data_IF_175547878100
#
_entry.id   IF_175547878100
#
_cell.length_a   1.000
_cell.length_b   1.000
_cell.length_c   1.000
_cell.angle_alpha   90.00
_cell.angle_beta   90.00
_cell.angle_gamma   90.00
#
_symmetry.space_group_name_H-M   'P 1'
#
loop_
_entity.id
_entity.type
_entity.pdbx_description
1 polymer ?
#
# COMPACT_ATOMS: atom_id res chain seq x y z
N UNK A 1 3.87 -4.24 27.88
CA UNK A 1 2.69 -5.54 28.06
C UNK A 1 3.32 -6.48 27.75
N UNK A 2 3.70 -7.60 28.37
CA UNK A 2 4.55 -8.86 28.50
C UNK A 2 3.97 -9.28 27.53
N UNK A 3 4.17 -10.14 26.24
CA UNK A 3 3.58 -11.25 25.55
C UNK A 3 3.80 -12.73 26.02
N UNK A 4 3.26 -13.67 26.29
CA UNK A 4 3.56 -15.05 26.05
C UNK A 4 3.23 -15.67 25.22
N UNK A 5 4.26 -16.10 24.17
CA UNK A 5 3.87 -17.41 23.34
C UNK A 5 3.90 -18.83 23.60
N UNK A 6 2.54 -19.22 23.66
CA UNK A 6 1.58 -20.34 23.91
C UNK A 6 1.57 -21.13 22.54
N UNK A 7 2.49 -20.96 21.49
CA UNK A 7 2.17 -21.48 20.48
C UNK A 7 2.86 -23.61 20.13
N UNK A 8 3.93 -23.33 20.84
CA UNK A 8 4.38 -24.55 21.04
C UNK A 8 3.86 -25.79 22.30
N UNK A 9 3.17 -24.65 23.16
CA UNK A 9 2.35 -25.78 24.14
C UNK A 9 1.04 -25.90 23.14
N UNK A 10 0.63 -25.26 22.31
CA UNK A 10 -0.70 -25.23 21.54
C UNK A 10 -0.59 -26.79 20.93
N UNK A 11 1.11 -26.88 20.14
CA UNK A 11 0.99 -27.74 18.90
C UNK A 11 1.20 -29.27 19.72
N UNK A 12 1.73 -28.99 20.98
CA UNK A 12 1.97 -30.68 21.28
C UNK A 12 0.60 -31.31 21.75
N UNK A 13 -0.06 -30.06 22.71
CA UNK A 13 -1.89 -30.82 22.46
C UNK A 13 -2.34 -30.81 21.56
N UNK A 14 -1.91 -30.35 20.49
CA UNK A 14 -2.86 -30.61 18.92
C UNK A 14 -2.21 -32.23 18.69
N UNK A 15 -0.47 -32.32 18.08
CA UNK A 15 0.06 -33.42 18.35
C UNK A 15 -0.32 -34.98 18.94
N UNK A 16 -1.02 -34.43 20.44
CA UNK A 16 -1.51 -35.18 21.00
C UNK A 16 -2.57 -35.67 21.19
N UNK A 17 -3.67 -34.97 20.74
CA UNK A 17 -5.13 -35.33 20.61
C UNK A 17 -5.35 -35.76 18.81
N UNK A 18 -4.44 -35.67 18.12
CA UNK A 18 -4.15 -36.51 17.02
C UNK A 18 -3.63 -37.87 17.13
N UNK A 19 -2.79 -37.94 17.73
CA UNK A 19 -2.38 -39.29 18.14
C UNK A 19 -2.74 -40.11 19.11
N UNK A 20 -3.51 -39.70 20.36
CA UNK A 20 -4.25 -40.59 21.26
C UNK A 20 -6.22 -40.46 20.55
N UNK A 21 -6.76 -41.37 20.03
CA UNK A 21 -7.94 -41.38 19.50
C UNK A 21 -8.71 -42.12 20.58
N UNK A 22 -7.37 -42.81 21.44
CA UNK A 22 -8.34 -43.93 22.57
C UNK A 22 -8.47 -43.43 23.79
N UNK A 23 -9.28 -42.53 24.56
CA UNK A 23 -9.84 -43.21 25.60
C UNK A 23 -11.59 -43.03 25.84
N UNK A 24 -12.44 -42.89 24.68
CA UNK A 24 -13.49 -42.61 24.89
C UNK A 24 -14.50 -43.07 23.89
N UNK A 25 -13.86 -44.37 23.37
CA UNK A 25 -14.85 -45.29 22.41
C UNK A 25 -14.71 -46.23 22.66
N UNK A 26 -16.03 -47.01 22.92
CA UNK A 26 -15.72 -48.85 23.39
C UNK A 26 -15.12 -49.28 21.98
N UNK A 27 -14.61 -50.52 22.08
CA UNK A 27 -13.53 -50.84 21.16
C UNK A 27 -14.12 -51.84 20.72
N UNK A 28 -15.14 -51.86 19.86
CA UNK A 28 -15.84 -52.71 18.80
C UNK A 28 -16.04 -52.08 17.40
N UNK A 29 -16.34 -50.70 17.32
CA UNK A 29 -16.77 -50.47 15.68
C UNK A 29 -15.51 -49.76 15.49
N UNK A 30 -14.26 -49.80 15.72
CA UNK A 30 -13.00 -48.83 15.62
C UNK A 30 -12.88 -49.75 14.04
N UNK A 31 -12.61 -51.18 14.43
CA UNK A 31 -12.58 -52.19 12.88
C UNK A 31 -12.87 -51.88 11.88
N UNK A 32 -14.50 -51.21 12.14
CA UNK A 32 -15.37 -51.07 10.52
C UNK A 32 -15.13 -49.53 10.47
N UNK A 33 -14.62 -48.89 10.71
CA UNK A 33 -14.20 -47.39 10.59
C UNK A 33 -12.92 -46.81 10.30
N UNK A 34 -11.75 -48.12 10.49
CA UNK A 34 -10.50 -48.48 9.89
C UNK A 34 -10.63 -49.09 8.70
N UNK A 35 -11.29 -49.75 8.24
CA UNK A 35 -11.27 -50.93 7.29
C UNK A 35 -11.99 -49.65 6.36
N UNK A 36 -12.49 -49.10 6.34
CA UNK A 36 -13.66 -48.33 5.54
C UNK A 36 -12.40 -46.67 5.15
N UNK A 37 -11.05 -47.10 5.86
CA UNK A 37 -9.90 -45.79 5.34
C UNK A 37 -9.32 -46.66 4.93
N UNK A 38 -8.88 -48.21 4.82
CA UNK A 38 -7.67 -48.58 4.17
C UNK A 38 -8.36 -49.49 3.24
N UNK A 39 -9.39 -49.29 2.39
CA UNK A 39 -9.72 -49.90 1.23
C UNK A 39 -9.55 -48.83 0.13
N UNK A 40 -8.82 -48.72 -1.17
CA UNK A 40 -9.01 -48.16 -2.27
C UNK A 40 -8.69 -46.75 -2.38
N UNK A 41 -7.86 -46.32 -3.13
CA UNK A 41 -6.91 -45.57 -3.31
C UNK A 41 -6.14 -44.57 -2.79
N UNK A 42 -4.89 -44.50 -2.45
CA UNK A 42 -4.03 -43.10 -2.35
C UNK A 42 -4.37 -42.09 -3.46
N UNK A 43 -5.58 -41.62 -3.56
CA UNK A 43 -5.86 -40.32 -3.89
C UNK A 43 -5.45 -39.32 -2.61
N UNK A 44 -4.20 -38.81 -2.57
CA UNK A 44 -3.80 -37.98 -2.41
C UNK A 44 -4.68 -36.97 -3.09
N UNK A 45 -5.48 -36.07 -1.78
CA UNK A 45 -6.53 -35.07 -2.42
C UNK A 45 -5.07 -33.92 -1.94
N UNK A 46 -4.54 -34.03 -3.37
CA UNK A 46 -3.88 -32.79 -3.83
C UNK A 46 -4.71 -31.21 -3.42
N UNK A 47 -4.78 -30.91 -2.32
CA UNK A 47 -4.89 -29.84 -1.82
C UNK A 47 -4.64 -28.94 -3.08
N UNK A 48 -4.96 -28.95 -4.07
CA UNK A 48 -4.50 -27.78 -5.10
C UNK A 48 -4.67 -26.45 -4.35
N UNK A 49 -3.39 -25.66 -4.24
CA UNK A 49 -3.63 -24.57 -3.33
C UNK A 49 -4.83 -23.09 -3.91
N UNK A 50 -5.71 -23.20 -3.29
CA UNK A 50 -6.73 -22.57 -3.77
C UNK A 50 -6.24 -21.45 -4.38
N UNK A 51 -6.38 -21.40 -5.88
CA UNK A 51 -5.90 -20.31 -7.02
C UNK A 51 -6.35 -18.73 -6.01
N UNK A 52 -5.03 -18.18 -6.21
CA UNK A 52 -5.12 -16.83 -5.02
C UNK A 52 -6.18 -15.99 -6.25
N UNK A 53 -6.92 -15.39 -5.16
CA UNK A 53 -7.74 -14.86 -5.71
C UNK A 53 -7.27 -13.49 -6.56
N UNK A 54 -7.89 -13.23 -7.72
CA UNK A 54 -7.28 -12.09 -8.51
C UNK A 54 -7.53 -10.88 -7.75
N UNK A 55 -7.90 -10.36 -6.88
CA UNK A 55 -8.02 -9.61 -6.01
C UNK A 55 -7.08 -9.10 -5.04
N UNK A 56 -6.15 -10.13 -4.45
CA UNK A 56 -5.23 -10.25 -3.70
C UNK A 56 -3.81 -10.49 -4.89
N UNK A 57 -3.62 -10.86 -6.00
CA UNK A 57 -2.62 -10.70 -7.16
C UNK A 57 -2.54 -9.38 -7.68
N UNK A 58 -3.75 -8.65 -7.49
CA UNK A 58 -3.79 -7.19 -7.99
C UNK A 58 -3.13 -6.29 -7.17
N UNK A 59 -3.63 -6.66 -5.77
CA UNK A 59 -3.44 -5.87 -4.35
C UNK A 59 -1.57 -5.98 -3.96
N UNK A 60 -1.22 -7.53 -3.96
CA UNK A 60 0.17 -7.39 -4.27
C UNK A 60 1.10 -6.50 -5.77
N UNK A 61 0.27 -6.40 -6.75
CA UNK A 61 1.09 -5.75 -7.80
C UNK A 61 1.11 -4.33 -7.63
N UNK A 62 -0.09 -3.20 -6.75
CA UNK A 62 0.16 -2.49 -6.05
C UNK A 62 0.41 -1.88 -5.01
N UNK A 63 1.13 -2.62 -4.18
CA UNK A 63 2.24 -3.51 -3.25
C UNK A 63 3.33 -2.84 -3.72
N UNK A 64 4.09 -3.73 -4.96
CA UNK A 64 5.47 -4.16 -5.43
C UNK A 64 5.34 -2.19 -6.38
N UNK A 65 4.51 -1.84 -7.16
CA UNK A 65 4.49 -0.67 -7.92
C UNK A 65 4.65 0.63 -6.47
N UNK A 66 4.15 0.67 -5.34
CA UNK A 66 4.32 1.49 -4.32
C UNK A 66 5.51 1.62 -3.63
N UNK A 67 6.34 0.39 -3.60
CA UNK A 67 7.70 0.33 -2.93
C UNK A 67 8.36 0.89 -3.83
N UNK A 68 8.21 0.63 -5.36
CA UNK A 68 9.45 0.71 -6.05
C UNK A 68 9.14 2.52 -6.75
N UNK A 69 8.13 3.03 -6.48
CA UNK A 69 7.79 4.47 -6.42
C UNK A 69 7.96 4.82 -5.69
N UNK A 70 8.30 4.44 -3.98
CA UNK A 70 8.90 4.68 -2.72
C UNK A 70 10.45 4.49 -2.67
N UNK A 71 11.23 4.24 -4.01
CA UNK A 71 12.15 4.05 -4.28
C UNK A 71 12.50 5.38 -4.80
N UNK A 72 11.86 4.91 -5.80
CA UNK A 72 12.67 6.36 -6.96
C UNK A 72 12.32 7.62 -6.44
N UNK A 73 11.24 8.00 -5.99
CA UNK A 73 10.97 9.07 -5.04
C UNK A 73 12.43 9.71 -4.01
N UNK A 74 12.95 9.13 -3.24
CA UNK A 74 13.62 8.47 -2.58
C UNK A 74 15.07 9.19 -3.25
N UNK A 75 15.38 8.53 -4.30
CA UNK A 75 16.46 8.71 -5.23
C UNK A 75 16.50 10.03 -6.11
N UNK A 76 15.08 10.66 -6.17
CA UNK A 76 14.65 11.75 -6.84
C UNK A 76 15.38 12.76 -5.64
N UNK A 77 14.81 12.42 -5.15
CA UNK A 77 14.86 13.43 -3.20
C UNK A 77 16.74 13.56 -2.99
N UNK A 78 17.59 12.46 -3.18
CA UNK A 78 19.30 12.60 -2.82
C UNK A 78 19.44 13.02 -4.48
N UNK A 79 18.84 13.17 -5.71
CA UNK A 79 19.81 13.89 -6.82
C UNK A 79 19.29 15.11 -6.80
N UNK A 80 17.99 15.64 -6.52
CA UNK A 80 17.63 17.08 -6.05
C UNK A 80 18.16 17.83 -5.43
N UNK A 81 18.73 17.02 -4.17
CA UNK A 81 20.08 17.88 -3.01
C UNK A 81 21.10 18.28 -3.40
N UNK A 82 21.19 16.65 -4.54
CA UNK A 82 22.73 16.87 -4.90
C UNK A 82 22.99 18.22 -5.73
N UNK A 83 21.72 18.76 -7.06
CA UNK A 83 21.76 19.46 -7.82
C UNK A 83 21.86 20.80 -7.23
N UNK A 84 21.07 21.22 -5.47
CA UNK A 84 20.71 21.91 -5.11
C UNK A 84 22.17 22.75 -4.41
N UNK A 85 22.81 21.96 -4.41
CA UNK A 85 24.42 22.21 -3.25
C UNK A 85 25.58 22.29 -4.20
N UNK A 86 25.40 21.69 -5.43
CA UNK A 86 26.28 21.84 -6.58
C UNK A 86 26.74 23.26 -7.01
N UNK A 87 27.61 23.89 -7.37
CA UNK A 87 28.05 24.94 -8.01
C UNK A 87 27.54 24.79 -9.68
N UNK A 88 27.23 25.75 -9.90
CA UNK A 88 27.03 25.82 -11.79
C UNK A 88 28.29 25.11 -12.44
N UNK A 89 28.49 23.72 -12.70
CA UNK A 89 29.67 23.32 -13.43
C UNK A 89 28.67 21.97 -14.78
N UNK A 90 29.25 21.81 -15.58
CA UNK A 90 28.23 20.90 -16.49
C UNK A 90 28.42 20.29 -16.47
N UNK A 91 28.64 19.33 -15.56
CA UNK A 91 27.58 18.62 -14.45
C UNK A 91 26.38 17.86 -14.53
N UNK A 92 25.63 19.41 -14.44
CA UNK A 92 24.65 20.17 -13.95
C UNK A 92 23.51 19.83 -15.16
N UNK A 93 23.83 19.85 -16.18
CA UNK A 93 23.05 20.05 -17.45
C UNK A 93 22.36 18.40 -17.34
N UNK A 94 23.27 17.16 -17.04
CA UNK A 94 23.42 15.87 -17.22
C UNK A 94 22.33 15.14 -15.57
N UNK A 95 22.67 15.63 -14.39
CA UNK A 95 21.84 15.62 -13.68
C UNK A 95 20.79 16.50 -13.27
N UNK A 96 19.92 17.10 -14.22
CA UNK A 96 19.10 18.23 -14.84
C UNK A 96 18.14 16.85 -15.73
N UNK A 97 18.83 16.65 -16.53
CA UNK A 97 17.58 15.45 -17.46
C UNK A 97 17.71 14.33 -16.82
N UNK A 98 18.10 13.97 -15.90
CA UNK A 98 17.95 12.35 -14.78
C UNK A 98 16.81 13.25 -13.94
N UNK A 99 17.02 14.34 -13.22
CA UNK A 99 16.10 14.53 -12.23
C UNK A 99 14.62 14.95 -13.46
N UNK A 100 14.60 15.35 -14.55
CA UNK A 100 12.99 15.49 -14.88
C UNK A 100 12.94 13.58 -15.98
N UNK A 101 13.51 12.79 -15.89
CA UNK A 101 13.42 11.57 -16.42
C UNK A 101 12.94 10.88 -15.22
N UNK A 102 13.52 10.79 -14.48
CA UNK A 102 12.72 10.60 -12.82
C UNK A 102 11.44 10.97 -12.45
N UNK A 103 11.19 12.20 -13.20
CA UNK A 103 10.02 13.03 -12.73
C UNK A 103 9.01 12.39 -13.15
N UNK A 104 9.55 12.27 -15.07
CA UNK A 104 8.05 11.72 -15.63
C UNK A 104 8.26 9.85 -14.91
N UNK A 105 8.85 9.67 -15.13
CA UNK A 105 9.00 8.31 -14.76
C UNK A 105 8.02 8.20 -13.21
N UNK A 106 8.18 8.25 -12.40
CA UNK A 106 7.47 8.67 -11.09
C UNK A 106 5.76 8.81 -11.42
N UNK A 107 5.72 10.47 -12.12
CA UNK A 107 4.38 10.57 -12.54
C UNK A 107 3.71 9.41 -13.19
N UNK A 108 4.64 8.64 -14.32
CA UNK A 108 3.65 7.86 -14.77
C UNK A 108 3.50 6.31 -14.23
N UNK A 109 4.65 6.09 -13.39
CA UNK A 109 4.71 4.96 -11.89
C UNK A 109 2.68 5.58 -11.52
N UNK A 110 2.74 6.66 -10.99
CA UNK A 110 1.82 6.83 -10.06
C UNK A 110 0.61 7.06 -11.08
N UNK A 111 0.59 7.01 -12.46
CA UNK A 111 -0.81 7.06 -13.00
C UNK A 111 -0.98 5.73 -13.45
N UNK A 112 -0.27 4.39 -13.27
CA UNK A 112 -0.10 2.81 -13.76
C UNK A 112 -1.32 2.48 -12.17
N UNK A 113 -0.52 3.17 -10.92
CA UNK A 113 -0.35 2.65 -10.01
C UNK A 113 -2.49 3.05 -9.41
N UNK A 114 -2.77 4.30 -9.96
CA UNK A 114 -4.29 5.18 -9.48
C UNK A 114 -5.11 4.02 -10.69
N UNK A 115 -4.25 3.59 -12.19
CA UNK A 115 -5.04 2.72 -12.83
C UNK A 115 -5.32 1.40 -12.01
N UNK A 116 -4.62 0.89 -11.60
CA UNK A 116 -4.57 -0.31 -10.64
C UNK A 116 -5.32 -0.24 -9.42
N UNK A 117 -5.46 0.42 -8.80
CA UNK A 117 -6.20 0.83 -7.67
C UNK A 117 -7.58 0.93 -8.42
N UNK A 118 -7.63 1.66 -9.12
CA UNK A 118 -9.40 1.76 -9.44
C UNK A 118 -9.45 0.58 -9.89
N UNK A 119 -8.80 -0.45 -10.85
CA UNK A 119 -9.31 -2.01 -11.39
C UNK A 119 -10.00 -2.79 -10.15
N UNK A 120 -9.11 -2.53 -9.13
CA UNK A 120 -9.42 -3.22 -7.68
C UNK A 120 -10.73 -2.71 -7.20
N UNK A 121 -10.91 -1.55 -7.05
CA UNK A 121 -12.24 -0.86 -6.75
C UNK A 121 -13.29 -1.24 -7.33
N UNK A 122 -13.35 -1.31 -9.04
CA UNK A 122 -13.93 -1.70 -9.98
C UNK A 122 -14.58 -3.68 -9.42
N UNK A 123 -13.41 -3.89 -9.21
CA UNK A 123 -13.70 -5.61 -8.74
C UNK A 123 -14.03 -5.49 -7.09
N UNK A 124 -14.20 -4.75 -6.70
CA UNK A 124 -15.06 -4.59 -5.26
C UNK A 124 -16.43 -4.55 -5.50
N UNK A 125 -16.46 -3.45 -6.02
CA UNK A 125 -18.25 -3.58 -6.98
C UNK A 125 -18.79 -4.96 -7.39
N UNK A 126 -17.48 -5.67 -8.39
CA UNK A 126 -18.66 -6.39 -9.40
C UNK A 126 -18.68 -8.02 -7.97
N UNK A 127 -17.94 -8.40 -7.25
CA UNK A 127 -18.16 -9.14 -6.31
C UNK A 127 -19.62 -9.46 -5.12
N UNK A 128 -19.88 -8.52 -5.35
CA UNK A 128 -21.27 -8.47 -4.58
C UNK A 128 -21.82 -9.47 -4.17
N UNK A 129 -21.73 -10.60 -4.34
CA UNK A 129 -22.25 -11.99 -4.21
C UNK A 129 -22.08 -12.33 -3.20
N UNK A 130 -20.41 -12.43 -2.33
CA UNK A 130 -20.12 -12.88 -1.49
C UNK A 130 -19.70 -11.64 -0.31
N UNK A 131 -20.91 -11.50 1.15
CA UNK A 131 -20.46 -10.06 2.01
C UNK A 131 -19.13 -10.98 2.71
N UNK A 132 -18.43 -11.62 2.49
CA UNK A 132 -16.99 -11.36 3.53
C UNK A 132 -15.89 -11.17 2.57
N UNK A 133 -16.62 -11.77 1.30
CA UNK A 133 -15.24 -11.43 -0.14
C UNK A 133 -15.14 -9.74 -0.46
N UNK A 134 -16.06 -9.43 0.13
CA UNK A 134 -16.41 -7.71 -0.06
C UNK A 134 -15.74 -6.81 0.85
N UNK A 135 -15.91 -7.64 2.08
CA UNK A 135 -15.46 -6.97 3.51
C UNK A 135 -13.90 -7.01 3.15
N UNK A 136 -13.45 -7.93 2.41
CA UNK A 136 -11.68 -8.35 2.19
C UNK A 136 -11.35 -7.34 0.99
N UNK A 137 -12.13 -7.31 0.17
CA UNK A 137 -11.17 -6.63 -0.70
C UNK A 137 -11.77 -5.09 -0.38
N UNK A 138 -12.99 -4.94 0.55
CA UNK A 138 -12.78 -3.46 0.52
C UNK A 138 -12.17 -2.64 1.67
N UNK A 139 -11.62 -3.72 2.34
CA UNK A 139 -10.33 -3.31 3.61
C UNK A 139 -9.01 -3.42 2.14
N UNK A 140 -8.82 -4.04 1.28
CA UNK A 140 -7.82 -4.17 0.90
C UNK A 140 -7.62 -2.93 -0.22
N UNK A 141 -8.84 -2.32 -0.73
CA UNK A 141 -8.73 -1.16 -1.66
C UNK A 141 -8.51 -0.08 -0.59
N UNK A 142 -8.80 -0.21 0.79
CA UNK A 142 -8.77 0.81 1.80
C UNK A 142 -7.51 0.83 1.69
N UNK A 143 -6.99 -0.08 2.52
CA UNK A 143 -5.13 0.05 2.79
C UNK A 143 -4.15 0.30 1.35
N UNK A 144 -4.57 0.05 0.49
CA UNK A 144 -4.02 0.65 -0.84
C UNK A 144 -3.94 2.05 -1.35
N UNK A 145 -5.25 2.70 -1.24
CA UNK A 145 -5.71 3.74 -1.46
C UNK A 145 -5.13 4.92 -0.23
N UNK A 146 -4.73 4.39 0.71
CA UNK A 146 -3.71 4.95 1.80
C UNK A 146 -2.40 4.98 2.05
N UNK A 147 -1.80 4.24 1.85
CA UNK A 147 -0.18 4.02 1.12
C UNK A 147 -0.31 5.06 -0.08
N UNK A 148 -1.13 4.64 -0.87
CA UNK A 148 -0.85 5.57 -2.12
C UNK A 148 -1.12 6.87 -2.06
N UNK A 149 -2.14 7.26 -1.27
CA UNK A 149 -1.80 8.80 -0.67
C UNK A 149 -0.92 9.07 -0.23
N UNK A 150 -0.60 8.84 0.92
CA UNK A 150 0.65 8.88 1.61
C UNK A 150 1.73 8.93 0.92
N UNK A 151 2.58 8.39 -0.39
CA UNK A 151 2.94 8.14 -1.42
C UNK A 151 3.40 9.76 -1.61
N UNK A 152 1.60 9.84 -2.61
CA UNK A 152 1.17 10.99 -3.79
C UNK A 152 1.91 12.40 -2.43
N UNK A 153 1.23 12.24 -1.38
CA UNK A 153 1.98 13.60 -0.58
C UNK A 153 2.99 13.73 -0.63
N UNK A 154 3.91 12.43 -0.23
CA UNK A 154 5.25 12.55 0.09
C UNK A 154 5.81 13.57 -1.12
N UNK A 155 5.75 12.25 -2.10
CA UNK A 155 6.24 13.44 -3.77
C UNK A 155 5.74 14.67 -3.81
N UNK A 156 4.43 15.48 -3.87
CA UNK A 156 4.35 16.38 -3.48
C UNK A 156 4.76 17.53 -3.49
N UNK A 157 4.98 17.23 -1.54
CA UNK A 157 5.81 17.76 -1.13
C UNK A 157 7.31 18.21 -1.21
N UNK A 158 7.87 16.81 -1.91
CA UNK A 158 9.07 17.31 -1.91
C UNK A 158 9.49 17.89 -3.27
N UNK A 159 8.57 17.58 -4.34
CA UNK A 159 8.51 18.58 -5.47
C UNK A 159 8.24 20.14 -4.94
N UNK A 160 7.52 20.19 -4.36
CA UNK A 160 7.07 21.63 -3.94
C UNK A 160 8.43 22.68 -3.31
N UNK A 161 8.88 21.83 -2.37
CA UNK A 161 10.26 21.86 -1.58
C UNK A 161 11.31 22.28 -2.46
N UNK A 162 11.37 21.31 -3.34
CA UNK A 162 12.24 21.80 -4.98
C UNK A 162 12.44 23.45 -5.52
N UNK A 163 10.98 23.09 -5.74
CA UNK A 163 10.73 24.55 -6.34
C UNK A 163 10.90 25.73 -5.90
N UNK A 164 10.58 25.87 -4.18
CA UNK A 164 10.80 26.48 -3.58
C UNK A 164 12.33 26.84 -3.10
N UNK A 165 12.86 26.03 -3.20
CA UNK A 165 14.75 26.09 -3.44
C UNK A 165 15.23 27.00 -4.53
N UNK A 166 14.17 26.24 -5.53
CA UNK A 166 14.98 27.06 -6.63
C UNK A 166 14.29 28.24 -7.01
N UNK A 167 13.69 28.51 -6.49
CA UNK A 167 13.30 29.98 -6.63
C UNK A 167 14.08 30.99 -5.59
N UNK A 168 14.32 30.35 -4.64
CA UNK A 168 14.78 30.94 -3.44
C UNK A 168 16.66 30.93 -4.03
N UNK A 169 17.00 30.08 -4.92
CA UNK A 169 18.08 30.37 -5.36
C UNK A 169 18.16 31.42 -6.69
N UNK A 170 17.44 31.38 -7.49
CA UNK A 170 16.95 32.50 -7.57
C UNK A 170 17.03 34.43 -7.40
N UNK A 171 16.23 34.30 -6.66
CA UNK A 171 16.21 35.29 -6.20
C UNK A 171 17.35 35.75 -5.42
N UNK A 172 18.06 35.00 -4.88
CA UNK A 172 19.57 35.35 -4.33
C UNK A 172 20.74 36.14 -5.42
N UNK A 173 20.62 34.99 -6.25
CA UNK A 173 21.01 34.92 -7.57
C UNK A 173 21.21 36.29 -8.46
N UNK A 174 19.52 36.49 -8.79
CA UNK A 174 18.77 38.10 -9.01
C UNK A 174 19.63 39.41 -8.05
N UNK A 175 19.85 39.02 -6.73
CA UNK A 175 20.22 40.13 -5.92
C UNK A 175 21.74 40.43 -5.86
N UNK A 176 22.75 39.43 -5.93
CA UNK A 176 24.05 39.32 -5.86
C UNK A 176 24.05 40.08 -7.23
N UNK A 177 23.74 39.65 -8.83
CA UNK A 177 24.13 40.51 -10.13
C UNK A 177 23.21 42.18 -9.79
N UNK A 178 21.88 42.35 -9.46
CA UNK A 178 21.64 43.69 -9.21
C UNK A 178 22.33 44.21 -8.27
N UNK A 179 23.61 44.01 -7.27
CA UNK A 179 23.79 44.65 -6.69
C UNK A 179 25.67 44.77 -6.90
N UNK A 180 25.62 44.04 -7.79
CA UNK A 180 27.03 43.63 -8.20
C UNK A 180 26.94 44.74 -9.26
N UNK A 181 26.27 44.94 -10.10
CA UNK A 181 25.63 46.20 -11.17
C UNK A 181 25.89 47.30 -10.73
N UNK A 182 24.73 47.28 -9.64
CA UNK A 182 25.02 48.97 -8.93
C UNK A 182 26.67 49.32 -8.22
N UNK A 183 26.97 48.58 -7.85
CA UNK A 183 28.30 48.73 -7.31
C UNK A 183 29.68 49.25 -8.58
N UNK A 184 29.20 48.27 -9.63
CA UNK A 184 29.92 48.66 -10.80
C UNK A 184 29.92 50.41 -11.47
N UNK A 185 28.44 50.60 -10.94
CA UNK A 185 28.09 52.04 -11.43
C UNK A 185 28.42 52.84 -10.67
N UNK A 186 28.79 52.75 -9.46
CA UNK A 186 29.17 53.50 -8.07
C UNK A 186 30.97 53.25 -8.16
N UNK A 187 31.61 54.44 -9.18
CA UNK A 187 32.87 54.64 -8.68
C UNK A 187 32.87 55.04 -7.66
N UNK A 188 33.95 54.58 -7.00
CA UNK A 188 34.27 55.25 -5.35
C UNK A 188 35.51 56.96 -5.67
N UNK A 189 35.24 56.87 -6.69
CA UNK A 189 36.13 58.28 -7.50
C UNK A 189 35.74 59.10 -8.57
N UNK A 190 34.91 59.88 -7.73
CA UNK A 190 34.57 61.71 -8.60
C UNK A 190 34.74 62.18 -7.28
N UNK A 191 35.95 62.33 -7.22
CA UNK A 191 36.46 64.11 -7.02
C UNK A 191 37.91 64.15 -7.80
N UNK A 192 37.60 65.37 -8.16
CA UNK A 192 38.10 66.44 -9.51
C UNK A 192 38.44 66.25 -10.35
N UNK A 193 37.66 67.03 -11.39
CA UNK A 193 38.21 68.06 -12.65
C UNK A 193 38.95 67.68 -13.39
N UNK A 194 38.75 66.74 -14.69
CA UNK A 194 38.98 66.41 -15.52
C UNK A 194 38.41 66.51 -16.96
N UNK A 195 38.24 67.21 -18.15
CA UNK A 195 37.33 66.95 -19.13
C UNK A 195 38.06 66.38 -20.27
N UNK A 196 38.27 65.63 -20.65
CA UNK A 196 38.87 64.15 -21.34
C UNK A 196 38.12 63.15 -21.20
N UNK A 197 36.49 62.62 -20.96
CA UNK A 197 36.83 61.32 -21.10
C UNK A 197 36.23 60.88 -22.34
N UNK A 198 37.07 59.76 -22.73
CA UNK A 198 37.31 59.09 -24.56
C UNK A 198 36.54 58.05 -24.48
N UNK A 199 35.84 58.69 -25.75
CA UNK A 199 34.11 58.00 -26.10
C UNK A 199 34.24 56.53 -26.38
N UNK A 200 35.63 55.97 -26.74
CA UNK A 200 35.73 54.57 -26.65
C UNK A 200 35.89 53.62 -25.53
N UNK A 201 36.64 54.21 -24.84
CA UNK A 201 36.14 53.67 -23.25
C UNK A 201 34.63 53.06 -22.92
N UNK A 202 33.86 54.49 -23.30
CA UNK A 202 32.11 54.42 -23.06
C UNK A 202 31.14 53.38 -23.76
N UNK A 203 32.22 53.09 -25.23
CA UNK A 203 31.88 51.97 -26.32
C UNK A 203 32.07 50.97 -25.68
N UNK A 204 33.09 50.14 -25.49
CA UNK A 204 33.68 49.41 -25.22
C UNK A 204 32.59 48.65 -23.55
N UNK A 205 32.37 49.66 -22.64
CA UNK A 205 31.34 49.47 -21.52
C UNK A 205 30.08 49.30 -21.60
N UNK A 206 29.71 50.04 -23.04
CA UNK A 206 28.33 48.94 -23.21
C UNK A 206 28.41 47.84 -24.15
N UNK A 207 28.84 47.83 -24.38
CA UNK A 207 28.92 46.79 -25.73
C UNK A 207 29.69 45.17 -24.61
N UNK A 208 30.12 45.33 -23.45
CA UNK A 208 29.98 44.48 -22.09
C UNK A 208 28.50 44.68 -21.47
N UNK A 209 28.09 45.66 -21.64
CA UNK A 209 26.89 45.36 -20.78
C UNK A 209 25.79 44.80 -21.37
N UNK A 210 25.73 45.27 -23.11
CA UNK A 210 24.40 44.11 -23.49
C UNK A 210 25.29 42.60 -23.51
N UNK A 211 26.28 42.29 -23.55
CA UNK A 211 26.74 40.99 -23.14
C UNK A 211 26.26 40.48 -21.86
N UNK A 212 26.15 41.22 -20.82
CA UNK A 212 26.06 40.50 -19.13
C UNK A 212 24.53 40.50 -19.26
N UNK A 213 23.60 41.84 -19.76
CA UNK A 213 21.81 41.62 -20.09
C UNK A 213 21.92 40.80 -20.76
N UNK A 214 22.64 39.99 -21.50
CA UNK A 214 21.86 38.86 -22.41
C UNK A 214 22.17 37.75 -22.25
N UNK A 215 23.12 37.50 -21.05
CA UNK A 215 23.23 36.34 -20.46
C UNK A 215 22.63 35.93 -19.38
N UNK A 216 22.78 37.18 -18.88
CA UNK A 216 21.68 37.31 -17.74
C UNK A 216 20.19 37.00 -17.92
N UNK A 217 19.41 36.70 -18.63
CA UNK A 217 18.24 36.78 -19.29
C UNK A 217 17.73 35.00 -20.10
N UNK A 218 19.44 34.98 -20.87
CA UNK A 218 19.31 33.72 -20.62
C UNK A 218 19.41 32.64 -19.93
N UNK A 219 20.17 32.76 -18.75
CA UNK A 219 20.67 32.06 -17.89
C UNK A 219 19.08 31.83 -16.64
N UNK A 220 18.45 33.52 -16.61
CA UNK A 220 17.00 33.42 -16.17
C UNK A 220 15.81 32.61 -16.93
N UNK A 221 15.83 32.68 -18.38
CA UNK A 221 14.83 31.42 -18.60
C UNK A 221 15.10 30.22 -18.74
N UNK A 222 16.46 29.45 -18.60
CA UNK A 222 16.71 28.37 -18.51
C UNK A 222 15.80 27.99 -17.22
N UNK A 223 16.58 28.64 -15.95
CA UNK A 223 15.56 28.77 -14.65
C UNK A 223 13.98 28.49 -14.68
N UNK A 224 13.53 29.27 -15.37
CA UNK A 224 11.83 29.77 -15.54
C UNK A 224 11.15 28.62 -16.43
N UNK A 225 11.56 27.80 -17.12
CA UNK A 225 11.83 26.87 -17.90
C UNK A 225 11.86 25.38 -16.49
N UNK A 226 12.74 25.43 -16.02
CA UNK A 226 12.77 24.36 -15.20
C UNK A 226 11.69 24.17 -14.14
N UNK A 227 11.43 25.24 -13.38
CA UNK A 227 10.31 25.38 -12.88
C UNK A 227 9.34 25.10 -13.39
N UNK A 228 9.02 25.75 -14.24
CA UNK A 228 8.01 25.43 -15.59
C UNK A 228 7.68 23.95 -15.77
N UNK A 229 8.40 23.26 -16.00
CA UNK A 229 8.39 21.45 -16.10
C UNK A 229 8.16 21.06 -14.87
N UNK A 230 9.08 21.36 -13.54
CA UNK A 230 8.35 20.83 -12.33
C UNK A 230 7.10 20.86 -12.13
N UNK A 231 6.42 22.31 -12.22
CA UNK A 231 4.99 23.05 -11.93
C UNK A 231 4.29 21.94 -13.09
N UNK A 232 4.63 21.17 -14.31
CA UNK A 232 3.67 20.75 -14.83
C UNK A 232 3.62 19.10 -14.44
N UNK A 233 4.60 18.50 -14.28
CA UNK A 233 4.53 17.02 -12.73
C UNK A 233 3.82 17.78 -11.60
N UNK A 234 3.64 18.62 -11.31
CA UNK A 234 2.74 18.73 -10.24
C UNK A 234 1.70 18.69 -10.65
N UNK A 235 1.16 19.64 -11.51
CA UNK A 235 -0.05 19.73 -11.61
C UNK A 235 -0.81 18.01 -12.26
N UNK A 236 0.08 17.27 -13.17
CA UNK A 236 -0.31 15.80 -13.37
C UNK A 236 -0.36 15.12 -12.21
N UNK A 237 0.47 15.99 -10.96
CA UNK A 237 0.16 15.03 -9.51
C UNK A 237 -1.08 15.03 -8.92
N UNK A 238 -1.41 16.31 -9.25
CA UNK A 238 -2.83 16.89 -8.49
C UNK A 238 -3.45 16.61 -9.32
N UNK A 239 -4.29 16.12 -10.66
CA UNK A 239 -4.97 15.41 -11.28
C UNK A 239 -5.27 13.85 -10.30
N UNK A 240 -4.21 13.31 -10.42
CA UNK A 240 -3.98 11.72 -9.78
C UNK A 240 -4.15 12.09 -8.08
N UNK A 241 -4.48 12.98 -7.35
CA UNK A 241 -4.38 13.41 -6.04
C UNK A 241 -6.05 13.54 -6.00
N UNK A 242 -6.85 14.41 -6.82
CA UNK A 242 -8.23 14.35 -6.96
C UNK A 242 -9.02 13.32 -7.20
N UNK A 243 -8.54 12.46 -8.32
CA UNK A 243 -8.79 11.20 -8.14
C UNK A 243 -8.77 10.11 -7.15
N UNK A 244 -7.99 10.29 -6.16
CA UNK A 244 -7.44 9.39 -5.26
C UNK A 244 -8.59 10.49 -4.09
N UNK A 245 -9.20 11.35 -3.85
CA UNK A 245 -9.56 12.01 -2.65
C UNK A 245 -10.82 11.58 -3.26
N UNK A 246 -11.47 11.17 -4.39
CA UNK A 246 -12.58 11.07 -4.79
C UNK A 246 -13.07 9.61 -4.36
N UNK A 247 -11.62 8.22 -4.28
CA UNK A 247 -12.04 7.29 -4.13
C UNK A 247 -11.78 7.16 -2.91
N UNK A 248 -11.69 7.79 -1.95
CA UNK A 248 -11.43 8.00 -0.35
C UNK A 248 -12.59 8.68 0.29
N UNK A 249 -13.11 9.53 -0.46
CA UNK A 249 -14.44 10.18 0.16
C UNK A 249 -15.70 8.87 -0.40
N UNK A 250 -15.25 7.82 -1.50
CA UNK A 250 -16.60 7.46 -1.47
C UNK A 250 -16.48 5.39 -1.06
N UNK A 251 -15.15 5.25 -0.38
CA UNK A 251 -14.96 4.04 0.84
C UNK A 251 -15.54 4.45 2.32
N UNK A 252 -15.76 5.83 2.79
CA UNK A 252 -15.75 6.29 4.11
C UNK A 252 -15.00 6.18 5.04
N UNK A 253 -15.35 6.57 6.26
CA UNK A 253 -14.20 6.90 7.31
C UNK A 253 -13.75 5.89 7.79
N UNK A 254 -12.04 5.97 8.27
CA UNK A 254 -10.78 5.06 8.34
C UNK A 254 -11.23 4.14 10.05
N UNK A 255 -12.73 4.95 10.49
CA UNK A 255 -12.72 3.79 12.22
C UNK A 255 -13.77 2.77 11.81
N UNK A 256 -14.97 2.81 11.31
CA UNK A 256 -16.41 1.91 11.27
C UNK A 256 -15.96 0.57 11.36
N UNK A 257 -14.82 0.44 9.85
CA UNK A 257 -14.96 -1.16 10.36
C UNK A 257 -14.33 -2.08 11.02
N UNK A 258 -13.53 -1.45 11.69
CA UNK A 258 -13.01 -2.27 13.12
C UNK A 258 -13.99 -2.77 13.66
N UNK A 259 -15.06 -1.45 14.67
CA UNK A 259 -15.81 -2.29 15.42
C UNK A 259 -16.79 -2.76 14.82
N UNK A 260 -17.40 -2.63 13.83
CA UNK A 260 -18.12 -3.11 13.13
C UNK A 260 -18.12 -4.78 12.61
N UNK A 261 -16.68 -4.85 12.12
CA UNK A 261 -16.25 -6.37 11.63
C UNK A 261 -16.18 -7.23 12.78
N UNK A 262 -15.87 -6.33 14.70
CA UNK A 262 -16.00 -6.86 15.83
C UNK A 262 -17.24 -7.67 16.02
N UNK A 263 -17.90 -6.73 16.06
CA UNK A 263 -19.69 -6.43 16.52
C UNK A 263 -20.18 -7.93 15.29
N UNK A 264 -19.80 -7.99 14.54
CA UNK A 264 -20.32 -9.38 13.05
C UNK A 264 -20.06 -10.27 13.83
N UNK A 265 -18.75 -10.48 14.40
CA UNK A 265 -17.97 -11.98 14.24
C UNK A 265 -18.20 -11.96 15.84
N UNK A 266 -19.22 -11.28 16.71
CA UNK A 266 -19.62 -11.58 17.81
C UNK A 266 -21.20 -12.25 17.90
N UNK A 267 -21.42 -11.48 16.92
CA UNK A 267 -22.69 -11.91 16.66
C UNK A 267 -22.56 -13.30 15.88
N UNK A 268 -22.13 -13.55 14.58
CA UNK A 268 -21.75 -14.68 13.74
C UNK A 268 -20.93 -15.93 15.68
N UNK A 269 -20.46 -15.65 16.43
CA UNK A 269 -20.02 -16.69 17.37
C UNK A 269 -20.72 -17.07 18.64
N UNK A 270 -22.25 -15.93 18.68
CA UNK A 270 -22.72 -16.48 19.58
C UNK A 270 -24.08 -17.08 18.83
N UNK A 271 -24.51 -17.03 17.44
CA UNK A 271 -25.32 -17.96 16.58
C UNK A 271 -24.48 -19.25 16.70
N UNK A 272 -23.21 -19.30 16.17
CA UNK A 272 -22.47 -20.54 16.47
C UNK A 272 -22.32 -21.34 17.92
N UNK A 273 -22.33 -20.54 19.19
CA UNK A 273 -22.58 -21.31 20.36
C UNK A 273 -23.90 -22.03 20.05
N UNK A 274 -24.77 -21.63 19.52
CA UNK A 274 -26.13 -21.82 20.18
C UNK A 274 -26.31 -23.25 18.98
N UNK A 275 -25.77 -23.25 17.42
CA UNK A 275 -25.69 -24.19 16.87
C UNK A 275 -25.23 -25.47 17.78
N UNK A 276 -24.08 -25.15 18.47
CA UNK A 276 -23.25 -26.19 19.01
C UNK A 276 -23.86 -26.77 20.23
N UNK A 277 -24.60 -25.94 21.49
CA UNK A 277 -25.47 -26.66 22.48
C UNK A 277 -26.58 -27.37 21.70
N UNK A 278 -27.17 -26.70 20.60
CA UNK A 278 -28.42 -27.50 20.22
C UNK A 278 -28.09 -29.19 19.45
N UNK A 279 -26.65 -29.00 19.14
CA UNK A 279 -26.16 -30.29 18.31
C UNK A 279 -25.56 -30.98 19.38
N UNK A 280 -25.34 -30.43 20.65
CA UNK A 280 -25.14 -31.50 21.99
C UNK A 280 -26.40 -32.61 22.72
N UNK A 281 -27.70 -31.14 22.40
CA UNK A 281 -28.82 -31.98 22.99
C UNK A 281 -29.73 -32.70 21.91
N UNK A 282 -29.25 -32.98 20.58
CA UNK A 282 -29.61 -33.79 19.83
C UNK A 282 -28.75 -34.95 19.97
N UNK A 283 -27.25 -34.83 20.07
CA UNK A 283 -26.56 -36.12 20.50
C UNK A 283 -26.90 -36.44 21.69
N UNK A 284 -27.48 -36.22 22.96
CA UNK A 284 -27.42 -36.86 23.65
C UNK A 284 -28.84 -37.45 23.69
N UNK A 285 -29.85 -36.72 22.82
CA UNK A 285 -31.60 -37.00 23.27
C UNK A 285 -31.23 -38.55 22.32
N UNK A 286 -30.18 -38.86 20.88
CA UNK A 286 -30.06 -39.72 20.41
C UNK A 286 -29.47 -41.14 21.15
N UNK A 287 -28.42 -40.76 21.97
CA UNK A 287 -28.20 -41.73 22.53
C UNK A 287 -28.58 -42.52 23.75
N UNK A 288 -30.13 -41.50 24.41
CA UNK A 288 -30.78 -42.23 24.81
C UNK A 288 -32.34 -42.82 24.58
N UNK A 289 -32.11 -42.76 23.10
CA UNK A 289 -33.29 -43.48 22.25
C UNK A 289 -32.41 -44.99 21.76
N UNK A 290 -31.19 -44.60 21.62
CA UNK A 290 -30.56 -46.11 20.60
C UNK A 290 -30.42 -46.64 22.37
N UNK A 291 -30.25 -46.37 23.77
CA UNK A 291 -30.52 -47.29 24.51
C UNK A 291 -31.64 -47.74 24.66
N UNK A 292 -32.66 -46.72 24.25
CA UNK A 292 -34.31 -47.92 24.93
C UNK A 292 -34.22 -48.55 23.71
N UNK A 293 -33.74 -48.55 22.21
CA UNK A 293 -33.98 -49.34 21.54
C UNK A 293 -33.43 -50.75 21.94
N UNK A 294 -32.00 -50.39 22.23
CA UNK A 294 -31.52 -52.14 22.28
C UNK A 294 -31.95 -52.75 23.51
N UNK A 295 -32.74 -52.09 24.96
CA UNK A 295 -33.26 -52.25 26.08
C UNK A 295 -34.34 -53.11 25.76
N UNK A 296 -35.43 -52.83 24.21
CA UNK A 296 -36.87 -53.63 23.71
C UNK A 296 -36.21 -54.90 23.05
N UNK A 297 -35.02 -54.80 22.23
CA UNK A 297 -34.60 -55.71 21.52
C UNK A 297 -33.92 -56.98 22.25
N UNK A 298 -33.16 -56.57 23.85
CA UNK A 298 -33.14 -57.36 24.63
C UNK A 298 -34.48 -58.04 25.74
N UNK A 299 -35.18 -57.39 25.50
CA UNK A 299 -36.69 -57.83 26.44
C UNK A 299 -37.19 -58.94 25.36
N UNK A 300 -36.91 -58.53 24.15
CA UNK A 300 -37.80 -59.25 23.01
C UNK A 300 -37.25 -60.54 22.73
N UNK A 301 -35.85 -60.61 22.85
CA UNK A 301 -35.45 -62.31 22.63
C UNK A 301 -35.43 -62.80 24.01
N UNK A 302 -35.19 -62.17 25.03
CA UNK A 302 -36.09 -63.18 26.13
C UNK A 302 -36.92 -63.63 26.54
N UNK A 303 -38.13 -63.09 25.78
CA UNK A 303 -39.86 -63.70 25.33
C UNK A 303 -39.95 -64.55 24.75
N UNK A 304 -38.93 -64.35 22.91
CA UNK A 304 -38.59 -65.70 22.21
C UNK A 304 -38.08 -66.44 22.97
N UNK A 305 -36.93 -66.83 24.00
CA UNK A 305 -36.86 -67.63 24.79
C UNK A 305 -37.18 -68.63 25.54
N UNK A 306 -38.22 -67.90 26.27
CA UNK A 306 -39.37 -68.14 27.40
C UNK A 306 -40.03 -68.69 26.60
N UNK A 307 -40.66 -68.11 25.45
CA UNK A 307 -41.50 -69.35 24.99
C UNK A 307 -41.11 -70.54 23.87
N UNK A 308 -40.14 -70.71 23.72
CA UNK A 308 -38.78 -72.18 23.76
C UNK A 308 -38.70 -72.79 24.41
N UNK A 309 -39.04 -72.60 25.72
CA UNK A 309 -38.58 -73.40 26.67
C UNK A 309 -39.93 -73.87 27.57
N UNK A 310 -40.84 -72.77 27.41
CA UNK A 310 -42.62 -73.48 27.33
C UNK A 310 -42.98 -74.06 26.71
#
# INVERSE_FOLDING_TARGET
MTTRNLTSQFEQFRNRATREPHYLVDNKSIGDRTALLQSEDEDIVHFEKPDLPLWMELERKIQLQLDEVRSQVKKLQQLQNKYLKQPDFDDNLTNKKQIDTLTNDITTMLQECNASVQRLSLQAKKSQKNSYDQRLISNAVQAAVTAFQDITTKFRNYQWGYILQLKHRNENSRQTMTNFDINMHSNPFTDQDDPDIDFDQLTLTLESQDQVTSLTLKFEKEREKEIRETLQSMNDVNNIFNDIATLVSSQGTYIDQIEYNIEETVVQLEQGNQHLVKAVEHQNRLLKWKLIFIGIGVAVLLFIILMSII
#
